data_IF_543222988663
#
_entry.id   IF_543222988663
#
_cell.length_a   1.000
_cell.length_b   1.000
_cell.length_c   1.000
_cell.angle_alpha   90.00
_cell.angle_beta   90.00
_cell.angle_gamma   90.00
#
_symmetry.space_group_name_H-M   'P 1'
#
loop_
_entity.id
_entity.type
_entity.pdbx_description
1 polymer ?
#
# COMPACT_ATOMS: atom_id res chain seq x y z
N UNK A 1 3.11 -16.29 36.23
CA UNK A 1 3.68 -15.31 34.67
C UNK A 1 2.93 -15.53 33.81
N UNK A 2 2.49 -15.57 33.00
CA UNK A 2 1.46 -15.91 31.96
C UNK A 2 2.23 -15.97 30.84
N UNK A 3 2.61 -17.11 30.40
CA UNK A 3 3.79 -17.39 29.34
C UNK A 3 3.00 -16.98 28.01
N UNK A 4 2.92 -16.40 26.60
CA UNK A 4 2.54 -16.46 25.72
C UNK A 4 3.29 -17.37 24.71
N UNK A 5 3.23 -17.98 23.69
CA UNK A 5 3.84 -18.68 22.76
C UNK A 5 3.99 -17.76 21.31
N UNK A 6 5.30 -17.80 20.36
CA UNK A 6 4.77 -17.04 19.65
C UNK A 6 5.17 -18.07 18.00
N UNK A 7 4.55 -18.04 16.77
CA UNK A 7 5.28 -18.69 16.12
C UNK A 7 5.30 -18.14 14.67
N UNK A 8 6.76 -17.32 14.58
CA UNK A 8 7.07 -17.05 13.67
C UNK A 8 7.36 -17.78 12.27
N UNK A 9 6.65 -17.32 11.25
CA UNK A 9 6.56 -17.85 9.84
C UNK A 9 7.13 -17.12 8.82
N UNK A 10 8.05 -17.69 7.80
CA UNK A 10 9.08 -17.15 6.92
C UNK A 10 8.23 -17.74 6.10
N UNK A 11 7.32 -17.26 5.23
CA UNK A 11 5.89 -17.73 3.84
C UNK A 11 6.44 -17.41 2.45
N UNK A 12 6.93 -18.80 1.82
CA UNK A 12 7.22 -18.50 0.82
C UNK A 12 5.87 -19.57 -0.44
N UNK A 13 6.07 -19.40 -1.52
CA UNK A 13 4.72 -20.31 -2.41
C UNK A 13 4.32 -21.65 -2.39
N UNK A 14 5.52 -22.41 -2.12
CA UNK A 14 5.57 -24.00 -1.68
C UNK A 14 5.71 -24.36 -0.30
N UNK A 15 6.75 -23.50 0.32
CA UNK A 15 7.31 -23.94 1.53
C UNK A 15 7.01 -22.86 2.69
N UNK A 16 6.81 -23.42 4.10
CA UNK A 16 7.07 -22.29 5.07
C UNK A 16 8.30 -22.85 6.13
N UNK A 17 8.95 -21.66 6.46
CA UNK A 17 9.82 -22.05 8.09
C UNK A 17 9.12 -21.57 8.71
N UNK A 18 9.17 -22.22 10.09
CA UNK A 18 8.26 -21.88 11.16
C UNK A 18 9.30 -22.24 12.42
N UNK A 19 8.93 -21.13 13.54
CA UNK A 19 9.78 -21.41 14.76
C UNK A 19 8.91 -20.96 15.70
N UNK A 20 8.75 -22.11 16.47
CA UNK A 20 8.58 -21.85 17.74
C UNK A 20 8.92 -20.96 19.06
N UNK A 21 8.31 -20.19 19.72
CA UNK A 21 9.28 -19.13 20.38
C UNK A 21 8.65 -18.56 21.67
N UNK A 22 9.05 -18.18 22.63
CA UNK A 22 8.87 -17.51 23.86
C UNK A 22 9.50 -17.17 24.66
N UNK A 23 9.04 -15.79 25.76
CA UNK A 23 9.73 -15.02 26.70
C UNK A 23 9.63 -16.16 27.98
N UNK A 24 10.56 -16.34 28.85
CA UNK A 24 10.70 -17.40 29.61
C UNK A 24 11.13 -16.18 31.11
N UNK A 25 11.30 -15.00 30.33
CA UNK A 25 11.41 -14.11 31.51
C UNK A 25 12.74 -13.61 31.46
N UNK A 26 13.77 -13.56 31.20
CA UNK A 26 15.20 -13.78 31.24
C UNK A 26 15.37 -13.53 29.45
N UNK A 27 15.36 -14.61 28.29
CA UNK A 27 15.54 -14.51 27.19
C UNK A 27 14.24 -14.78 26.53
N UNK A 28 14.92 -14.73 25.01
CA UNK A 28 13.87 -15.69 24.15
C UNK A 28 14.28 -16.77 23.98
N UNK A 29 13.64 -17.79 24.27
CA UNK A 29 13.53 -19.21 23.68
C UNK A 29 13.41 -19.91 22.32
N UNK A 30 13.79 -20.55 21.77
CA UNK A 30 13.49 -21.11 20.73
C UNK A 30 13.43 -22.43 20.85
N UNK A 31 11.78 -22.92 20.70
CA UNK A 31 12.27 -24.44 21.45
C UNK A 31 11.74 -25.49 20.01
N UNK A 32 10.95 -24.73 19.25
CA UNK A 32 11.04 -26.01 17.70
C UNK A 32 11.34 -25.26 16.79
N UNK A 33 11.94 -25.50 15.38
CA UNK A 33 12.19 -25.37 13.89
C UNK A 33 11.58 -26.44 13.42
N UNK A 34 10.87 -25.56 12.25
CA UNK A 34 10.49 -26.88 11.42
C UNK A 34 10.40 -26.50 9.56
N UNK A 35 11.10 -26.78 8.91
CA UNK A 35 10.40 -26.53 7.30
C UNK A 35 8.45 -27.55 6.93
N UNK A 36 7.84 -26.43 6.70
CA UNK A 36 6.85 -27.08 6.57
C UNK A 36 6.20 -26.53 5.18
N UNK A 37 5.42 -27.83 4.26
CA UNK A 37 4.74 -27.49 3.00
C UNK A 37 3.51 -26.13 3.43
N UNK A 38 3.46 -26.05 1.91
CA UNK A 38 2.47 -24.51 1.82
C UNK A 38 1.20 -25.16 2.26
N UNK A 39 0.77 -24.84 3.61
CA UNK A 39 -0.55 -25.27 3.78
C UNK A 39 -0.72 -25.03 5.14
N UNK A 40 -2.12 -24.44 5.54
CA UNK A 40 -2.59 -24.09 6.85
C UNK A 40 -2.98 -25.38 7.84
N UNK A 41 -2.69 -26.50 7.35
CA UNK A 41 -3.08 -27.51 8.00
C UNK A 41 -1.83 -28.02 8.45
N UNK A 42 -0.89 -27.87 7.81
CA UNK A 42 0.91 -28.03 8.12
C UNK A 42 1.30 -27.07 9.35
N UNK A 43 0.89 -25.34 9.40
CA UNK A 43 0.80 -24.73 10.17
C UNK A 43 -0.11 -24.97 11.58
N UNK A 44 -1.11 -25.39 11.31
CA UNK A 44 -1.94 -25.72 12.71
C UNK A 44 -1.21 -27.22 13.49
N UNK A 45 -0.64 -27.97 12.55
CA UNK A 45 -0.17 -29.44 13.12
C UNK A 45 1.27 -28.94 13.66
N UNK A 46 2.10 -28.51 13.21
CA UNK A 46 3.24 -27.69 14.29
C UNK A 46 3.16 -26.70 15.39
N UNK A 47 1.85 -26.09 15.32
CA UNK A 47 1.28 -25.36 16.59
C UNK A 47 1.07 -26.60 17.71
N UNK A 48 0.22 -27.17 17.44
CA UNK A 48 -0.35 -28.27 18.32
C UNK A 48 0.87 -29.23 18.80
N UNK A 49 1.82 -29.58 18.02
CA UNK A 49 2.24 -30.47 18.06
C UNK A 49 3.53 -29.86 19.12
N UNK A 50 4.06 -28.71 18.68
CA UNK A 50 4.94 -27.41 19.40
C UNK A 50 4.55 -27.20 21.17
N UNK A 51 2.74 -26.95 21.15
CA UNK A 51 2.37 -26.97 22.42
C UNK A 51 2.60 -28.19 23.13
N UNK A 52 2.38 -29.33 22.53
CA UNK A 52 2.00 -30.12 23.26
C UNK A 52 3.41 -30.89 24.05
N UNK A 53 4.42 -30.67 23.19
CA UNK A 53 5.92 -30.70 23.68
C UNK A 53 6.47 -29.89 25.04
N UNK A 54 5.88 -28.44 24.87
CA UNK A 54 6.47 -27.84 25.90
C UNK A 54 5.24 -28.08 26.80
N UNK A 55 4.45 -28.48 26.98
CA UNK A 55 3.43 -28.45 28.25
C UNK A 55 4.16 -29.81 28.46
N UNK A 56 4.59 -31.06 28.12
CA UNK A 56 5.24 -32.22 28.74
C UNK A 56 6.72 -31.64 29.54
N UNK A 57 7.34 -30.90 28.74
CA UNK A 57 8.43 -29.94 29.95
C UNK A 57 7.44 -28.86 30.87
N UNK A 58 6.56 -29.11 31.17
CA UNK A 58 6.23 -28.02 32.10
C UNK A 58 5.70 -26.63 32.14
N UNK A 59 5.86 -26.43 30.64
CA UNK A 59 5.34 -24.96 30.04
C UNK A 59 4.04 -24.89 29.18
N UNK A 60 3.14 -24.22 30.10
CA UNK A 60 1.67 -23.96 30.03
C UNK A 60 1.75 -22.39 29.30
N UNK A 61 1.27 -22.32 28.18
CA UNK A 61 0.91 -21.42 27.01
C UNK A 61 -0.52 -20.68 27.38
N UNK A 62 -0.63 -19.44 28.08
CA UNK A 62 -2.46 -19.09 27.92
C UNK A 62 -2.89 -18.54 27.00
N UNK A 63 -1.70 -18.22 26.30
CA UNK A 63 -1.89 -17.81 24.74
C UNK A 63 -0.64 -18.11 23.57
N UNK A 64 -0.90 -18.54 22.47
CA UNK A 64 -0.35 -18.83 21.53
C UNK A 64 -0.52 -17.81 20.18
N UNK A 65 0.10 -17.22 19.59
CA UNK A 65 0.44 -16.12 18.84
C UNK A 65 1.05 -16.60 17.06
N UNK A 66 0.29 -16.44 16.17
CA UNK A 66 1.04 -16.46 14.74
C UNK A 66 1.64 -15.17 14.38
N UNK A 67 2.50 -15.49 13.23
CA UNK A 67 2.88 -14.26 12.69
C UNK A 67 4.03 -14.46 11.35
N UNK A 68 3.82 -13.67 10.43
CA UNK A 68 4.78 -13.69 9.34
C UNK A 68 4.67 -12.01 8.54
N UNK A 69 5.89 -12.17 7.97
CA UNK A 69 6.13 -10.76 7.33
C UNK A 69 5.19 -10.64 6.05
N UNK A 70 4.65 -9.16 5.92
CA UNK A 70 3.93 -8.46 5.03
C UNK A 70 4.58 -9.23 3.89
N UNK A 71 3.87 -9.99 2.81
CA UNK A 71 4.27 -10.54 1.72
C UNK A 71 3.60 -10.62 0.25
N UNK A 72 4.22 -11.09 -0.78
CA UNK A 72 3.49 -11.17 -2.10
C UNK A 72 2.03 -12.23 -1.74
N UNK A 73 2.14 -12.97 -0.53
CA UNK A 73 1.18 -14.05 -0.36
C UNK A 73 -0.09 -13.46 -0.09
N UNK A 74 -0.18 -12.18 0.36
CA UNK A 74 -1.39 -11.86 0.89
C UNK A 74 -1.56 -12.01 2.50
N UNK A 75 -3.14 -12.63 2.36
CA UNK A 75 -3.49 -11.93 3.70
C UNK A 75 -4.34 -13.71 3.59
N UNK A 76 -4.00 -14.85 2.80
CA UNK A 76 -4.79 -16.24 2.47
C UNK A 76 -4.44 -17.02 4.26
N UNK A 77 -3.52 -17.22 4.25
CA UNK A 77 -2.97 -18.05 5.54
C UNK A 77 -3.51 -17.61 7.09
N UNK A 78 -3.94 -16.12 6.79
CA UNK A 78 -4.03 -15.26 8.45
C UNK A 78 -5.47 -15.46 8.35
N UNK A 79 -5.89 -15.21 7.27
CA UNK A 79 -7.63 -15.95 7.40
C UNK A 79 -7.78 -17.27 7.32
N UNK A 80 -7.33 -17.87 6.99
CA UNK A 80 -7.69 -19.72 7.33
C UNK A 80 -7.34 -20.54 8.85
N UNK A 81 -6.41 -19.57 9.24
CA UNK A 81 -5.68 -19.38 10.32
C UNK A 81 -7.12 -19.06 11.70
N UNK A 82 -7.30 -17.89 11.23
CA UNK A 82 -7.94 -16.83 12.00
C UNK A 82 -9.55 -17.55 12.00
N UNK A 83 -9.93 -17.94 10.69
CA UNK A 83 -10.88 -19.01 10.55
C UNK A 83 -10.83 -20.35 11.36
N UNK A 84 -10.06 -21.10 11.60
CA UNK A 84 -9.45 -22.07 12.53
C UNK A 84 -9.57 -21.98 14.42
N UNK A 85 -9.72 -20.59 14.60
CA UNK A 85 -9.31 -20.20 15.89
C UNK A 85 -7.82 -19.91 16.28
N UNK A 86 -7.11 -19.60 15.11
CA UNK A 86 -5.71 -19.31 15.51
C UNK A 86 -5.24 -17.86 15.57
N UNK A 87 -4.82 -17.26 16.25
CA UNK A 87 -4.50 -15.54 16.33
C UNK A 87 -3.07 -15.76 15.10
N UNK A 88 -3.33 -15.29 14.38
CA UNK A 88 -2.23 -14.85 13.14
C UNK A 88 -2.31 -13.49 13.18
N UNK A 89 -1.04 -12.97 12.67
CA UNK A 89 -0.86 -11.82 12.65
C UNK A 89 -0.20 -11.55 11.65
N UNK A 90 -0.32 -10.13 11.15
CA UNK A 90 0.77 -10.00 9.48
C UNK A 90 1.68 -9.22 10.19
N UNK A 91 3.07 -8.79 10.42
CA UNK A 91 4.15 -8.07 10.73
C UNK A 91 4.18 -7.13 9.61
N UNK A 92 4.36 -5.70 9.49
CA UNK A 92 4.99 -4.91 8.62
C UNK A 92 6.60 -5.12 8.60
N UNK A 93 7.01 -5.34 7.29
CA UNK A 93 8.58 -5.44 7.00
C UNK A 93 9.33 -4.38 7.44
N UNK A 94 9.06 -3.13 7.22
CA UNK A 94 10.03 -1.82 7.81
C UNK A 94 9.92 -1.86 9.71
N UNK A 95 9.17 -2.90 9.99
CA UNK A 95 9.83 -2.12 11.76
C UNK A 95 10.39 -3.68 12.28
N UNK A 96 10.41 -4.83 11.36
CA UNK A 96 11.40 -5.97 12.06
C UNK A 96 12.81 -5.70 11.65
N UNK A 97 13.11 -5.69 13.30
CA UNK A 97 14.82 -5.43 13.68
C UNK A 97 15.34 -6.50 12.72
N UNK A 98 16.30 -6.39 12.27
CA UNK A 98 17.20 -7.84 11.56
C UNK A 98 18.60 -6.96 12.64
N UNK A 99 19.52 -8.21 13.02
CA UNK A 99 20.66 -8.23 13.89
C UNK A 99 21.48 -8.25 12.28
N UNK A 100 22.50 -7.22 12.84
CA UNK A 100 23.77 -6.80 11.93
C UNK A 100 24.44 -8.38 11.35
N UNK A 101 24.33 -8.82 11.99
CA UNK A 101 25.43 -10.30 11.55
C UNK A 101 24.91 -11.69 10.71
N UNK A 102 23.24 -11.04 11.00
CA UNK A 102 22.70 -11.90 9.90
C UNK A 102 22.05 -11.43 8.66
N UNK A 103 22.65 -10.45 8.40
CA UNK A 103 22.70 -9.97 6.69
C UNK A 103 23.65 -10.86 6.26
N UNK A 104 24.78 -11.02 6.43
CA UNK A 104 25.32 -11.84 5.71
C UNK A 104 25.40 -13.40 5.69
N UNK A 105 23.84 -13.74 5.86
CA UNK A 105 23.66 -15.07 5.96
C UNK A 105 22.17 -15.09 5.55
N UNK A 106 21.86 -15.40 4.72
CA UNK A 106 20.38 -15.88 4.23
C UNK A 106 20.18 -17.05 4.85
N UNK A 107 19.38 -17.39 5.32
CA UNK A 107 18.70 -18.57 5.68
C UNK A 107 16.97 -18.54 6.09
N UNK A 108 16.48 -19.30 5.46
CA UNK A 108 15.30 -19.11 5.89
C UNK A 108 14.66 -19.41 7.28
N UNK A 109 15.19 -20.18 7.76
CA UNK A 109 14.79 -20.69 9.30
C UNK A 109 15.37 -20.01 10.48
N UNK A 110 16.40 -18.99 9.82
CA UNK A 110 16.84 -17.63 10.86
C UNK A 110 15.82 -16.78 10.54
N UNK A 111 14.96 -16.22 9.27
CA UNK A 111 13.89 -15.16 9.04
C UNK A 111 13.29 -15.49 10.11
N UNK A 112 12.87 -16.84 10.14
CA UNK A 112 11.41 -17.75 10.65
C UNK A 112 11.79 -17.20 12.53
N UNK A 113 12.85 -17.51 13.11
CA UNK A 113 13.20 -17.16 13.95
C UNK A 113 13.37 -15.30 14.27
N UNK A 114 14.19 -14.84 13.65
CA UNK A 114 13.93 -13.19 13.76
C UNK A 114 12.47 -12.76 13.97
N UNK A 115 11.36 -13.29 13.28
CA UNK A 115 9.68 -12.96 13.16
C UNK A 115 9.50 -13.49 14.78
N UNK A 116 9.82 -14.90 15.17
CA UNK A 116 9.27 -14.58 16.33
C UNK A 116 10.05 -14.33 17.22
N UNK A 117 11.16 -13.89 17.71
CA UNK A 117 11.99 -12.97 18.59
C UNK A 117 11.29 -11.63 18.33
N UNK A 118 11.18 -10.60 17.14
CA UNK A 118 10.19 -9.51 17.30
C UNK A 118 9.06 -9.69 17.42
N UNK A 119 8.27 -11.09 17.81
CA UNK A 119 6.99 -10.98 18.24
C UNK A 119 7.24 -10.59 19.99
N UNK A 120 7.76 -11.56 20.20
CA UNK A 120 8.06 -11.95 21.45
C UNK A 120 8.68 -10.87 22.66
N UNK A 121 9.46 -9.91 21.79
CA UNK A 121 9.83 -8.84 22.49
C UNK A 121 8.87 -7.39 22.08
N UNK A 122 7.85 -7.64 20.89
CA UNK A 122 7.25 -6.48 20.89
C UNK A 122 7.66 -5.21 19.56
N UNK A 123 9.05 -5.99 19.27
CA UNK A 123 9.97 -5.12 18.91
C UNK A 123 8.86 -4.33 17.32
N UNK A 124 8.06 -5.23 16.63
CA UNK A 124 7.20 -5.27 15.41
C UNK A 124 6.26 -4.58 15.22
N UNK A 125 5.79 -3.83 14.37
CA UNK A 125 3.80 -3.61 14.57
C UNK A 125 3.26 -4.49 13.08
N UNK A 126 2.34 -4.68 13.66
CA UNK A 126 1.10 -5.41 13.04
C UNK A 126 0.68 -4.35 11.68
N UNK A 127 0.23 -4.48 11.01
CA UNK A 127 -0.42 -4.33 9.36
C UNK A 127 -1.89 -4.40 9.81
N UNK A 128 -2.53 -3.36 9.11
CA UNK A 128 -3.90 -3.70 9.84
C UNK A 128 -4.72 -4.51 8.43
N UNK A 129 -5.46 -5.58 8.53
CA UNK A 129 -6.01 -6.50 8.21
C UNK A 129 -7.48 -5.45 7.30
N UNK A 130 -7.72 -5.25 6.18
CA UNK A 130 -8.44 -4.79 5.47
C UNK A 130 -9.95 -6.03 5.30
N UNK A 131 -10.55 -5.54 5.24
CA UNK A 131 -12.11 -6.15 5.18
C UNK A 131 -12.17 -6.92 3.59
N UNK A 132 -12.39 -8.04 3.36
CA UNK A 132 -12.50 -8.91 1.69
C UNK A 132 -13.32 -7.35 0.95
N UNK A 133 -14.05 -7.03 0.95
CA UNK A 133 -14.37 -5.73 0.36
C UNK A 133 -13.85 -4.49 0.31
N UNK A 134 -12.98 -4.05 1.40
CA UNK A 134 -11.87 -3.04 1.05
C UNK A 134 -10.52 -3.44 0.51
N UNK A 135 -10.39 -4.94 0.45
CA UNK A 135 -9.07 -5.66 -0.14
C UNK A 135 -9.49 -5.75 -1.74
N UNK A 136 -10.90 -5.85 -2.07
CA UNK A 136 -11.23 -6.20 -3.63
C UNK A 136 -10.95 -5.16 -4.23
N UNK A 137 -11.71 -3.79 -3.31
CA UNK A 137 -11.85 -2.55 -3.89
C UNK A 137 -10.35 -1.95 -4.26
N UNK A 138 -9.41 -2.26 -2.96
CA UNK A 138 -7.68 -1.53 -3.49
C UNK A 138 -7.06 -2.22 -4.38
N UNK A 139 -7.48 -3.85 -4.72
CA UNK A 139 -7.10 -4.49 -5.75
C UNK A 139 -7.79 -4.15 -7.30
N UNK A 140 -8.38 -3.60 -7.11
CA UNK A 140 -9.48 -3.42 -8.31
C UNK A 140 -8.70 -1.63 -8.76
N UNK A 141 -8.25 -1.04 -7.58
CA UNK A 141 -7.78 0.76 -7.87
C UNK A 141 -6.81 0.46 -8.18
N UNK A 142 -5.29 -0.25 -7.61
CA UNK A 142 -4.14 -1.04 -7.90
C UNK A 142 -3.71 -1.58 -9.90
N UNK A 143 -5.39 -2.36 -10.23
CA UNK A 143 -5.08 -2.59 -11.69
C UNK A 143 -5.28 -1.68 -11.88
N UNK A 144 -6.14 -0.82 -12.03
CA UNK A 144 -6.35 0.42 -12.82
C UNK A 144 -5.00 1.33 -12.69
N UNK A 145 -4.11 1.75 -11.62
CA UNK A 145 -3.25 2.31 -11.55
C UNK A 145 -2.13 1.64 -12.15
N UNK A 146 -2.13 0.39 -12.38
CA UNK A 146 -1.26 0.04 -13.71
C UNK A 146 -1.54 -0.57 -15.32
N UNK A 147 -2.84 -0.41 -15.29
CA UNK A 147 -3.70 -0.07 -16.78
C UNK A 147 -3.48 1.32 -17.19
N UNK A 148 -3.27 2.20 -15.88
CA UNK A 148 -2.80 3.96 -16.60
C UNK A 148 -1.85 3.75 -16.90
N UNK A 149 -0.66 3.30 -16.16
CA UNK A 149 0.94 3.10 -16.26
C UNK A 149 1.12 2.62 -17.87
N UNK A 150 0.48 1.56 -18.79
CA UNK A 150 0.64 0.97 -19.47
C UNK A 150 0.18 1.83 -21.08
N UNK A 151 -1.11 2.34 -20.62
CA UNK A 151 -1.39 3.31 -21.56
C UNK A 151 -0.34 4.52 -22.21
N UNK A 152 0.59 5.04 -20.75
CA UNK A 152 1.41 5.56 -20.69
C UNK A 152 2.48 5.32 -21.61
N UNK A 153 3.36 4.08 -21.47
CA UNK A 153 3.45 3.49 -21.85
C UNK A 153 3.45 2.95 -23.27
N UNK A 154 2.16 2.79 -23.79
CA UNK A 154 2.20 2.85 -25.35
C UNK A 154 1.93 3.99 -25.87
N UNK A 155 1.18 5.03 -25.29
CA UNK A 155 1.81 6.30 -26.00
C UNK A 155 2.81 6.92 -26.27
N UNK A 156 3.71 6.50 -25.24
CA UNK A 156 5.35 7.07 -25.02
C UNK A 156 5.89 6.31 -26.93
N UNK A 157 5.60 5.39 -26.58
CA UNK A 157 6.23 4.07 -28.03
C UNK A 157 5.84 4.54 -29.15
N UNK A 158 4.10 4.74 -29.03
CA UNK A 158 3.79 5.41 -30.42
C UNK A 158 4.63 6.47 -30.87
N UNK A 159 4.45 7.67 -30.18
CA UNK A 159 5.42 8.76 -30.55
C UNK A 159 6.78 8.90 -31.08
N UNK A 160 7.14 8.05 -29.92
CA UNK A 160 8.67 7.41 -30.35
C UNK A 160 8.89 6.66 -32.04
N UNK A 161 8.13 6.06 -32.05
CA UNK A 161 8.08 5.01 -33.21
C UNK A 161 7.56 6.78 -34.75
N UNK A 162 6.80 7.10 -34.30
CA UNK A 162 6.47 8.34 -35.67
C UNK A 162 7.14 9.35 -35.46
N UNK A 163 7.97 9.52 -34.55
CA UNK A 163 9.45 10.28 -34.67
C UNK A 163 10.51 10.01 -35.52
N UNK A 164 10.80 8.76 -34.77
CA UNK A 164 11.86 7.73 -35.80
C UNK A 164 11.39 7.74 -37.38
N UNK A 165 10.38 8.24 -38.10
CA UNK A 165 9.80 7.93 -39.16
C UNK A 165 9.42 9.74 -39.70
N UNK A 166 10.16 10.28 -38.86
CA UNK A 166 10.06 11.88 -39.20
C UNK A 166 8.96 12.59 -39.29
N UNK A 167 8.01 11.66 -39.13
CA UNK A 167 6.50 12.21 -38.51
C UNK A 167 6.03 12.98 -37.32
N UNK A 168 5.73 14.22 -37.25
CA UNK A 168 5.34 14.95 -36.01
C UNK A 168 4.16 15.55 -35.97
N UNK A 169 3.39 15.46 -34.94
CA UNK A 169 2.06 16.23 -35.30
C UNK A 169 1.92 17.36 -35.40
N UNK A 170 1.66 18.45 -36.08
CA UNK A 170 2.11 19.90 -36.48
C UNK A 170 1.36 20.79 -35.43
N UNK A 171 -0.08 20.45 -34.86
CA UNK A 171 -0.51 21.62 -33.98
C UNK A 171 -1.96 20.54 -33.39
N UNK A 172 -1.84 21.33 -32.15
CA UNK A 172 -3.11 20.41 -31.51
C UNK A 172 -2.46 19.80 -30.56
N UNK A 173 -4.08 19.12 -29.25
CA UNK A 173 -4.10 18.19 -28.32
C UNK A 173 -3.91 17.15 -29.05
N UNK A 174 -2.75 16.25 -28.36
CA UNK A 174 -2.34 14.88 -28.21
C UNK A 174 -3.38 14.19 -28.13
N UNK A 175 -3.84 12.51 -28.44
CA UNK A 175 -4.71 11.75 -27.58
C UNK A 175 -6.17 12.49 -27.59
N UNK A 176 -6.55 13.31 -28.82
CA UNK A 176 -7.86 13.76 -29.52
C UNK A 176 -8.35 12.68 -30.82
N UNK A 177 -9.63 12.70 -31.25
CA UNK A 177 -10.01 11.97 -32.26
C UNK A 177 -9.42 12.96 -33.50
N UNK A 178 -8.90 13.83 -33.74
CA UNK A 178 -8.37 15.02 -34.71
C UNK A 178 -6.59 14.31 -34.46
N UNK A 179 -5.81 13.57 -33.45
CA UNK A 179 -4.45 13.33 -33.30
C UNK A 179 -4.85 11.80 -34.47
N UNK A 180 -5.83 11.11 -34.20
CA UNK A 180 -5.69 9.72 -34.30
C UNK A 180 -6.21 9.72 -35.66
N UNK A 181 -6.62 10.44 -36.35
CA UNK A 181 -7.30 10.67 -37.51
C UNK A 181 -6.07 11.14 -38.60
N UNK A 182 -4.84 12.44 -37.92
CA UNK A 182 -4.12 12.68 -38.55
C UNK A 182 -2.82 11.40 -38.72
N UNK A 183 -3.15 10.89 -37.77
CA UNK A 183 -2.21 9.42 -37.37
C UNK A 183 -2.32 8.17 -38.68
N UNK A 184 -3.49 8.18 -38.97
CA UNK A 184 -4.42 7.32 -40.20
C UNK A 184 -4.04 7.72 -41.25
N UNK A 185 -4.11 9.36 -41.39
CA UNK A 185 -3.82 9.82 -42.83
C UNK A 185 -2.43 9.84 -43.32
N UNK A 186 -1.41 9.27 -42.17
CA UNK A 186 -0.56 9.33 -42.63
C UNK A 186 0.54 8.54 -43.65
N UNK A 187 1.10 8.83 -44.60
CA UNK A 187 1.76 7.68 -45.54
C UNK A 187 2.98 7.24 -45.11
N UNK A 188 2.36 5.65 -44.83
CA UNK A 188 3.67 4.99 -44.06
C UNK A 188 3.50 3.76 -45.16
N UNK A 189 4.27 3.12 -45.25
CA UNK A 189 5.04 1.96 -45.99
C UNK A 189 4.24 0.73 -45.20
N UNK A 190 3.71 -0.44 -45.70
CA UNK A 190 4.25 -2.13 -45.05
C UNK A 190 3.75 -2.38 -43.94
N UNK A 191 5.12 -2.49 -43.42
CA UNK A 191 5.15 -2.80 -41.74
C UNK A 191 5.20 -1.54 -40.70
N UNK A 192 5.46 -0.57 -41.60
CA UNK A 192 5.13 0.73 -40.40
C UNK A 192 3.95 1.13 -40.29
N UNK A 193 3.35 1.35 -41.28
CA UNK A 193 0.90 1.27 -41.18
C UNK A 193 1.26 0.00 -40.24
N UNK A 194 1.60 -1.21 -40.36
CA UNK A 194 0.44 -2.55 -39.04
C UNK A 194 1.46 -1.81 -38.02
N UNK A 195 2.50 -1.27 -37.79
CA UNK A 195 2.70 -1.18 -36.47
C UNK A 195 2.14 -0.02 -35.82
N UNK A 196 1.86 1.46 -36.70
CA UNK A 196 1.32 2.08 -36.08
C UNK A 196 -0.45 2.12 -35.63
N UNK A 197 -1.25 1.32 -36.82
CA UNK A 197 -2.09 0.82 -36.50
C UNK A 197 -2.41 0.02 -35.18
N UNK A 198 -1.54 -1.10 -35.17
CA UNK A 198 -1.47 -2.02 -33.59
C UNK A 198 -1.65 -0.69 -33.01
N UNK A 199 -0.96 -0.46 -32.65
CA UNK A 199 -0.41 0.59 -31.39
C UNK A 199 -1.70 1.94 -30.51
N UNK A 200 -1.93 2.19 -32.25
CA UNK A 200 -3.70 3.03 -32.17
C UNK A 200 -4.59 2.22 -31.74
N UNK A 201 -4.97 0.82 -31.90
CA UNK A 201 -5.85 0.26 -31.83
C UNK A 201 -5.37 -0.40 -29.77
N UNK A 202 -4.48 -0.24 -30.03
CA UNK A 202 -4.24 -0.83 -28.37
C UNK A 202 -4.47 0.08 -27.53
N UNK A 203 -3.26 1.50 -27.54
CA UNK A 203 -3.93 2.84 -26.84
C UNK A 203 -5.51 2.64 -26.83
N UNK A 204 -6.59 2.74 -27.90
CA UNK A 204 -8.06 3.16 -28.06
C UNK A 204 -8.25 1.75 -27.24
N UNK A 205 -7.90 0.58 -26.72
CA UNK A 205 -9.05 -0.36 -26.21
C UNK A 205 -8.72 -0.14 -24.69
N UNK A 206 -7.07 0.37 -24.19
CA UNK A 206 -7.11 0.69 -22.72
C UNK A 206 -7.34 1.95 -22.31
N UNK A 207 -7.55 2.88 -23.37
CA UNK A 207 -8.71 4.18 -23.33
C UNK A 207 -9.74 3.90 -22.56
N UNK A 208 -10.77 2.92 -23.15
CA UNK A 208 -12.01 2.44 -22.97
C UNK A 208 -12.46 1.55 -21.94
N UNK A 209 -11.19 0.45 -21.32
CA UNK A 209 -11.14 0.11 -20.77
C UNK A 209 -11.02 0.81 -19.38
N UNK A 210 -10.50 1.83 -19.20
CA UNK A 210 -10.03 2.59 -18.19
C UNK A 210 -10.92 3.66 -18.01
N UNK A 211 -11.65 3.92 -19.06
CA UNK A 211 -13.55 4.37 -18.99
C UNK A 211 -13.65 4.02 -18.23
N UNK A 212 -14.66 2.19 -18.43
CA UNK A 212 -15.20 1.44 -17.69
C UNK A 212 -14.84 0.85 -16.64
N UNK A 213 -13.52 1.07 -15.97
CA UNK A 213 -12.74 0.72 -14.96
C UNK A 213 -13.52 2.09 -13.51
N UNK A 214 -13.50 3.20 -14.35
CA UNK A 214 -13.71 4.54 -13.79
C UNK A 214 -14.92 4.61 -13.08
N UNK A 215 -15.95 4.48 -14.24
CA UNK A 215 -17.30 4.40 -13.99
C UNK A 215 -17.28 3.39 -13.24
N UNK A 216 -17.08 1.98 -12.88
CA UNK A 216 -17.05 0.67 -11.71
C UNK A 216 -16.35 1.30 -10.58
N UNK A 217 -15.48 2.16 -10.53
CA UNK A 217 -14.58 2.59 -9.05
C UNK A 217 -15.78 4.00 -8.74
N UNK A 218 -16.55 4.63 -9.20
CA UNK A 218 -17.34 5.70 -9.25
C UNK A 218 -18.61 5.14 -8.57
N UNK A 219 -19.17 3.98 -9.09
CA UNK A 219 -20.68 3.21 -8.79
C UNK A 219 -20.13 2.66 -7.16
N UNK A 220 -18.82 2.34 -7.01
CA UNK A 220 -17.97 1.46 -5.67
C UNK A 220 -17.88 2.21 -4.79
N UNK A 221 -17.94 4.11 -5.30
CA UNK A 221 -17.90 4.71 -3.87
C UNK A 221 -19.06 5.61 -3.60
N UNK A 222 -20.07 5.01 -4.45
CA UNK A 222 -21.56 4.78 -3.97
C UNK A 222 -21.96 4.17 -2.60
N UNK A 223 -21.04 3.25 -2.35
CA UNK A 223 -21.47 1.56 -1.51
C UNK A 223 -21.09 2.50 0.32
N UNK A 224 -22.34 2.30 1.09
CA UNK A 224 -22.59 2.55 2.28
C UNK A 224 -21.03 2.59 3.40
N UNK A 225 -19.89 1.70 2.44
CA UNK A 225 -18.92 0.69 3.33
C UNK A 225 -17.90 1.89 3.64
N UNK A 226 -18.14 3.03 1.85
CA UNK A 226 -17.35 3.63 1.18
C UNK A 226 -17.78 5.17 0.93
N UNK A 227 -18.97 5.65 0.87
CA UNK A 227 -19.36 6.64 0.45
C UNK A 227 -19.12 8.00 1.36
N UNK A 228 -19.49 7.44 2.52
CA UNK A 228 -19.12 8.71 4.01
C UNK A 228 -17.84 8.85 3.64
N UNK A 229 -17.31 8.08 3.67
CA UNK A 229 -15.52 8.53 3.35
C UNK A 229 -14.96 9.55 2.50
N UNK A 230 -16.00 8.67 1.29
CA UNK A 230 -15.14 9.60 0.12
C UNK A 230 -15.62 11.02 0.43
N UNK A 231 -16.43 11.36 0.51
CA UNK A 231 -17.61 12.56 0.69
C UNK A 231 -16.70 13.80 1.22
N UNK A 232 -16.19 12.75 2.81
CA UNK A 232 -15.35 13.84 3.30
C UNK A 232 -14.11 14.21 3.11
N UNK A 233 -13.32 13.26 2.22
CA UNK A 233 -12.28 13.61 1.52
C UNK A 233 -12.26 14.55 0.14
N UNK A 234 -13.56 14.20 -0.47
CA UNK A 234 -13.81 14.86 -1.79
C UNK A 234 -14.29 16.65 -1.32
N UNK A 235 -14.33 16.80 -0.24
CA UNK A 235 -14.56 18.26 0.15
C UNK A 235 -12.93 18.97 0.50
N UNK A 236 -11.69 18.47 0.24
CA UNK A 236 -10.29 18.69 -0.16
C UNK A 236 -9.98 19.05 -1.60
N UNK A 237 -9.47 19.83 -1.69
CA UNK A 237 -9.58 20.85 -3.14
C UNK A 237 -8.30 19.10 -3.79
N UNK A 238 -8.70 19.37 -4.65
CA UNK A 238 -7.43 18.51 -5.20
C UNK A 238 -7.91 17.18 -5.58
N UNK A 239 -8.68 16.39 -4.52
CA UNK A 239 -9.19 15.10 -4.19
C UNK A 239 -10.22 14.94 -4.80
N UNK A 240 -10.35 13.93 -5.69
CA UNK A 240 -11.19 13.55 -6.86
C UNK A 240 -11.87 12.07 -6.08
N UNK A 241 -12.80 11.73 -6.77
CA UNK A 241 -13.47 10.38 -6.03
C UNK A 241 -12.45 8.77 -6.14
N UNK A 242 -11.56 8.93 -7.00
CA UNK A 242 -10.77 8.11 -7.30
C UNK A 242 -9.52 8.46 -6.32
N UNK A 243 -9.23 9.45 -5.92
CA UNK A 243 -8.30 9.29 -5.03
C UNK A 243 -8.42 9.00 -4.03
N UNK A 244 -10.13 9.84 -3.36
CA UNK A 244 -10.53 9.56 -2.01
C UNK A 244 -10.34 7.98 -1.84
N UNK A 245 -11.22 7.08 -2.68
CA UNK A 245 -11.47 5.96 -3.01
C UNK A 245 -9.79 4.79 -2.39
N UNK A 246 -8.64 5.77 -3.56
CA UNK A 246 -7.55 5.26 -3.40
C UNK A 246 -6.94 5.49 -2.12
N UNK A 247 -6.96 6.34 -1.45
CA UNK A 247 -6.66 7.01 0.28
C UNK A 247 -7.31 6.14 1.23
N UNK A 248 -8.82 5.71 1.01
CA UNK A 248 -9.47 4.99 2.21
C UNK A 248 -8.89 3.25 1.49
N UNK A 249 -8.80 2.80 0.53
CA UNK A 249 -8.46 1.26 0.65
C UNK A 249 -7.14 1.16 1.27
N UNK A 250 -6.03 1.96 0.78
CA UNK A 250 -4.97 1.87 0.65
C UNK A 250 -4.20 1.76 2.00
N UNK A 251 -5.15 2.78 3.22
CA UNK A 251 -5.37 3.33 4.37
C UNK A 251 -6.09 1.85 5.39
N UNK A 252 -7.08 1.56 5.18
CA UNK A 252 -7.72 1.10 5.72
C UNK A 252 -8.56 1.45 6.71
N UNK A 253 -8.30 1.57 8.28
CA UNK A 253 -9.18 2.45 9.01
C UNK A 253 -8.14 3.51 9.62
N UNK A 254 -8.82 4.40 9.47
CA UNK A 254 -8.41 5.62 9.98
C UNK A 254 -7.80 5.94 11.52
N UNK A 255 -8.77 5.33 12.29
CA UNK A 255 -9.02 5.58 13.79
C UNK A 255 -7.27 5.19 14.55
N UNK A 256 -6.62 4.38 13.56
CA UNK A 256 -5.50 3.49 13.79
C UNK A 256 -4.14 4.72 14.21
N UNK A 257 -4.68 6.01 13.79
CA UNK A 257 -3.37 7.12 13.93
C UNK A 257 -4.04 7.93 15.25
N UNK A 258 -3.65 8.07 16.58
CA UNK A 258 -3.78 9.38 17.35
C UNK A 258 -3.61 10.30 16.97
N UNK A 259 -2.51 10.43 16.01
CA UNK A 259 -2.80 11.88 15.52
C UNK A 259 -1.94 12.18 14.19
N UNK A 260 -2.10 13.52 13.38
CA UNK A 260 -1.68 13.64 12.37
C UNK A 260 -0.31 13.12 11.38
N UNK A 261 0.64 13.39 12.68
CA UNK A 261 1.98 13.15 12.57
C UNK A 261 2.26 11.66 12.09
N UNK A 262 1.57 10.70 12.89
CA UNK A 262 1.32 9.11 12.72
C UNK A 262 1.36 9.04 11.15
N UNK A 263 0.17 9.59 10.77
CA UNK A 263 -0.47 9.50 9.15
C UNK A 263 0.57 9.92 8.48
N UNK A 264 1.32 11.27 8.88
CA UNK A 264 2.52 11.64 7.76
C UNK A 264 3.27 10.58 7.91
N UNK A 265 4.07 10.11 9.02
CA UNK A 265 4.94 9.03 8.85
C UNK A 265 4.72 7.58 8.22
N UNK A 266 3.78 7.42 8.15
CA UNK A 266 3.02 6.12 7.49
C UNK A 266 2.99 6.48 6.56
N UNK A 267 3.06 7.38 5.56
CA UNK A 267 3.33 7.78 4.34
C UNK A 267 4.08 8.19 3.76
N UNK A 268 5.28 8.48 4.42
CA UNK A 268 6.97 8.32 4.51
C UNK A 268 6.93 10.02 3.99
N UNK A 269 6.46 10.99 4.73
CA UNK A 269 6.61 12.43 4.77
C UNK A 269 7.03 13.18 5.78
N UNK A 270 7.62 12.61 6.66
CA UNK A 270 8.25 13.28 7.52
C UNK A 270 10.01 13.33 7.30
N UNK A 271 10.02 14.50 7.67
CA UNK A 271 11.49 14.83 7.33
C UNK A 271 12.62 13.75 7.52
N UNK A 272 13.64 13.03 7.02
CA UNK A 272 14.82 12.78 7.56
C UNK A 272 15.60 13.32 7.93
N UNK A 273 16.50 13.30 9.17
CA UNK A 273 17.63 13.93 9.17
C UNK A 273 18.89 13.35 10.10
N UNK A 274 19.78 14.07 9.48
CA UNK A 274 20.82 13.21 9.73
C UNK A 274 21.64 14.02 11.32
N UNK A 275 22.19 13.80 12.35
CA UNK A 275 22.46 14.12 13.57
C UNK A 275 24.15 13.83 13.73
N UNK A 276 25.24 14.54 13.57
CA UNK A 276 26.14 13.97 14.17
C UNK A 276 26.89 14.99 15.02
N UNK A 277 27.24 15.02 16.60
CA UNK A 277 27.66 15.91 17.22
C UNK A 277 27.08 17.57 16.94
N UNK A 278 28.06 18.37 16.42
CA UNK A 278 27.07 19.95 15.87
C UNK A 278 26.95 19.95 14.63
N UNK A 279 26.79 18.78 13.70
CA UNK A 279 25.86 19.03 12.26
C UNK A 279 24.98 18.16 12.50
N UNK A 280 23.80 19.25 12.28
CA UNK A 280 22.64 18.61 11.67
C UNK A 280 21.73 18.99 10.12
N UNK A 281 22.01 17.79 9.27
CA UNK A 281 21.66 17.63 8.25
C UNK A 281 20.51 17.45 7.99
N UNK A 282 19.74 18.18 7.00
CA UNK A 282 18.08 17.78 6.63
C UNK A 282 18.09 16.87 5.78
N UNK A 283 17.99 15.77 5.53
CA UNK A 283 17.56 15.17 4.29
C UNK A 283 15.75 15.19 4.02
N UNK A 284 15.59 15.18 2.90
CA UNK A 284 14.37 15.11 2.25
C UNK A 284 13.56 14.28 2.68
N UNK A 285 12.43 13.95 2.47
CA UNK A 285 11.86 12.91 3.00
C UNK A 285 11.97 11.64 3.06
N UNK A 286 11.49 10.89 4.05
CA UNK A 286 11.96 9.45 4.20
C UNK A 286 11.37 8.42 2.80
N UNK A 287 10.75 8.52 2.29
CA UNK A 287 9.66 8.02 1.83
C UNK A 287 9.81 6.49 1.72
N UNK A 288 9.76 6.26 3.60
CA UNK A 288 9.21 4.96 3.80
C UNK A 288 7.72 5.05 4.14
N UNK A 289 6.94 3.96 3.43
CA UNK A 289 5.30 3.58 3.46
C UNK A 289 4.93 3.63 1.98
N UNK A 290 3.80 4.09 2.45
CA UNK A 290 2.98 4.53 0.79
C UNK A 290 2.86 5.25 -0.16
N UNK A 291 3.78 5.18 -1.12
CA UNK A 291 4.56 5.91 -2.17
C UNK A 291 3.05 5.92 -3.36
N UNK A 292 2.01 5.15 -3.29
CA UNK A 292 1.20 5.71 -4.20
C UNK A 292 -0.17 6.81 -3.93
N UNK A 293 -0.02 7.16 -2.57
CA UNK A 293 -1.25 7.94 -1.89
C UNK A 293 -0.57 8.87 -1.23
N UNK A 294 1.02 9.04 -1.22
CA UNK A 294 2.07 10.21 -1.65
C UNK A 294 2.08 10.84 -2.89
N UNK A 295 2.22 9.96 -3.98
CA UNK A 295 1.84 10.48 -5.69
C UNK A 295 0.94 11.32 -5.30
N UNK A 296 -0.50 10.76 -5.11
CA UNK A 296 -1.74 11.14 -5.28
C UNK A 296 -1.59 12.67 -4.62
N UNK A 297 -1.61 12.60 -3.40
CA UNK A 297 -1.67 14.20 -2.22
C UNK A 297 -0.44 15.32 -3.22
N UNK A 298 0.46 14.46 -3.55
CA UNK A 298 1.43 15.43 -4.21
C UNK A 298 0.74 15.79 -5.47
N UNK A 299 0.16 15.61 -6.41
CA UNK A 299 -0.67 15.68 -7.44
C UNK A 299 -1.86 16.79 -7.39
N UNK A 300 -2.66 16.64 -6.51
CA UNK A 300 -3.98 17.04 -5.86
C UNK A 300 -3.27 18.42 -5.06
N UNK A 301 -2.18 18.45 -4.91
CA UNK A 301 -1.14 19.83 -3.96
C UNK A 301 -1.28 21.11 -5.19
N UNK A 302 -0.70 20.64 -6.53
CA UNK A 302 -0.88 21.53 -7.52
C UNK A 302 -2.45 22.27 -7.96
N UNK A 303 -3.02 21.25 -7.18
CA UNK A 303 -4.43 21.96 -7.37
C UNK A 303 -4.44 23.35 -6.63
N UNK A 304 -4.32 23.14 -5.65
CA UNK A 304 -4.38 24.56 -4.48
C UNK A 304 -3.25 25.69 -4.75
N UNK A 305 -2.41 24.95 -5.43
CA UNK A 305 -1.23 26.57 -5.92
C UNK A 305 -1.85 27.01 -7.32
N UNK A 306 -2.79 26.65 -7.93
CA UNK A 306 -3.76 27.40 -8.86
C UNK A 306 -4.97 27.92 -8.98
N UNK A 307 -5.14 28.41 -8.09
CA UNK A 307 -6.69 29.31 -7.45
C UNK A 307 -6.14 29.62 -6.12
N UNK A 308 -6.07 31.26 -6.26
CA UNK A 308 -6.45 32.51 -4.97
C UNK A 308 -7.24 32.47 -4.18
N UNK A 309 -8.60 31.64 -4.24
CA UNK A 309 -9.45 31.54 -3.82
C UNK A 309 -10.25 30.03 -3.58
N UNK A 310 -10.08 28.95 -1.87
CA UNK A 310 -11.30 27.95 -2.21
C UNK A 310 -12.13 28.50 -2.70
N UNK A 311 -13.09 27.80 -3.38
CA UNK A 311 -14.79 27.56 -3.72
C UNK A 311 -15.65 27.96 -2.52
N UNK A 312 -17.13 28.84 -3.03
CA UNK A 312 -17.89 28.68 -1.81
C UNK A 312 -18.32 27.06 -1.61
N UNK A 313 -18.21 25.93 -2.70
CA UNK A 313 -18.36 24.92 -2.41
C UNK A 313 -17.74 24.11 -1.44
N UNK A 314 -16.52 24.16 -1.49
CA UNK A 314 -15.50 23.50 -0.54
C UNK A 314 -15.37 23.88 0.87
N UNK A 315 -15.83 25.44 0.97
CA UNK A 315 -16.28 26.17 2.43
C UNK A 315 -17.81 25.37 2.88
N UNK A 316 -18.80 25.69 1.97
CA UNK A 316 -19.50 24.94 2.50
C UNK A 316 -20.05 23.45 2.90
N UNK A 317 -19.66 22.97 1.97
CA UNK A 317 -19.11 21.17 2.44
C UNK A 317 -18.18 20.89 2.76
N UNK A 318 -17.33 21.79 4.33
CA UNK A 318 -16.53 22.00 4.79
C UNK A 318 -17.21 21.77 6.11
N UNK A 319 -17.86 23.08 6.18
CA UNK A 319 -18.86 23.40 7.28
C UNK A 319 -20.16 22.27 7.51
N UNK A 320 -20.34 21.90 6.46
CA UNK A 320 -21.52 20.49 7.23
C UNK A 320 -20.86 19.33 7.63
N UNK A 321 -19.60 19.22 7.16
CA UNK A 321 -18.60 18.29 7.99
C UNK A 321 -18.34 18.56 9.50
N UNK A 322 -17.92 19.61 9.81
CA UNK A 322 -17.72 20.13 10.83
C UNK A 322 -18.67 19.50 11.97
N UNK A 323 -20.44 19.64 11.58
CA UNK A 323 -21.12 19.46 11.80
C UNK A 323 -21.75 18.03 12.34
N UNK A 324 -21.08 16.74 11.38
CA UNK A 324 -21.39 15.60 11.73
C UNK A 324 -20.03 14.89 12.66
N UNK A 325 -19.25 15.89 12.94
CA UNK A 325 -18.76 15.02 14.39
C UNK A 325 -17.82 14.03 14.32
N UNK A 326 -17.71 12.98 13.70
CA UNK A 326 -16.79 11.95 13.73
C UNK A 326 -15.88 11.40 12.55
N UNK A 327 -16.25 12.70 11.44
CA UNK A 327 -15.40 12.74 10.28
C UNK A 327 -14.35 13.64 10.04
N UNK A 328 -14.53 14.23 11.42
CA UNK A 328 -13.26 15.45 11.36
C UNK A 328 -12.00 15.35 10.93
N UNK A 329 -11.40 14.24 12.05
CA UNK A 329 -10.09 13.61 12.02
C UNK A 329 -9.99 13.14 10.83
N UNK A 330 -10.42 12.56 9.49
CA UNK A 330 -10.24 11.91 8.13
C UNK A 330 -9.42 13.21 7.78
N UNK A 331 -10.67 14.84 7.35
CA UNK A 331 -10.00 15.77 6.09
C UNK A 331 -8.94 16.51 7.27
N UNK A 332 -8.84 16.46 8.49
CA UNK A 332 -8.08 17.12 9.54
C UNK A 332 -6.56 16.77 9.00
N UNK A 333 -6.18 15.07 8.78
CA UNK A 333 -5.37 14.49 8.60
C UNK A 333 -4.71 14.44 7.56
N UNK A 334 -5.41 14.37 6.32
CA UNK A 334 -5.18 14.82 4.82
C UNK A 334 -5.03 16.49 4.63
N UNK A 335 -6.03 17.08 4.98
CA UNK A 335 -5.32 18.42 4.96
C UNK A 335 -4.06 19.27 5.44
N UNK A 336 -3.57 18.43 6.87
CA UNK A 336 -2.21 18.60 7.23
C UNK A 336 -0.99 18.46 6.72
N UNK A 337 -1.75 16.74 6.03
CA UNK A 337 -0.27 15.87 5.46
C UNK A 337 0.11 16.77 3.65
N UNK A 338 -0.86 17.42 3.49
CA UNK A 338 -1.08 18.24 1.95
C UNK A 338 -0.48 19.58 2.40
N UNK A 339 -0.76 19.96 3.44
CA UNK A 339 0.26 21.40 3.72
C UNK A 339 1.83 21.15 3.88
N UNK A 340 1.77 19.68 4.53
CA UNK A 340 3.13 19.75 4.65
C UNK A 340 4.22 19.54 3.68
N UNK A 341 3.39 19.10 2.58
CA UNK A 341 3.56 19.26 1.20
C UNK A 341 4.14 20.21 0.07
N UNK A 342 3.04 20.74 0.43
CA UNK A 342 2.82 22.45 -0.07
C UNK A 342 4.18 23.25 0.24
N UNK A 343 4.72 23.19 2.22
CA UNK A 343 5.39 24.22 2.89
C UNK A 343 6.87 23.80 2.13
N UNK A 344 6.96 22.32 1.80
CA UNK A 344 7.75 22.35 1.28
C UNK A 344 8.91 22.39 -0.11
N UNK A 345 7.60 22.86 -0.93
CA UNK A 345 7.74 23.17 -2.47
C UNK A 345 8.15 24.86 -2.78
N UNK A 346 8.33 25.60 -1.54
CA UNK A 346 8.52 27.30 -1.50
C UNK A 346 9.50 27.54 -0.32
N UNK A 347 9.98 26.29 0.65
CA UNK A 347 11.12 26.30 0.96
C UNK A 347 12.37 26.08 0.25
N UNK A 348 12.24 25.40 -0.99
CA UNK A 348 13.19 24.97 -1.95
C UNK A 348 13.25 26.25 -3.39
#
# INVERSE_FOLDING_TARGET
MEIIGYVGLDVHKDTYSACFSYFDGQEVRFALDAKLDASTEKVIQFIENGRKLLEQSGIVFSKIVCGYEAGCLGYSLQKDLSAKGYECMILAPTTIVKSTDRMKRKNDYLDARNIGQNMCLGLCKYIHILSNHEREARDYLRLYAHTKRQLKREKQYLLSSLLKLGKKYPEGKYWTEAHFQWMRKLELSGMDRLIVDSLISTIKNIMETLENMRKSIEEMALDPEFHEKVDCLCCIKGISTLTAMTIITEVGDMNRFAKADQFSAYLGLTPGMLSSADKCVGLGITKQGNARIRTLLVEAIQSYSRTKSGSSFYKSKRLKLKQAGQQKKIVDYADKASRRITKRRYDL
#
